data_IF_348131821550
#
_entry.id   IF_348131821550
#
_cell.length_a   1.000
_cell.length_b   1.000
_cell.length_c   1.000
_cell.angle_alpha   90.00
_cell.angle_beta   90.00
_cell.angle_gamma   90.00
#
_symmetry.space_group_name_H-M   'P 1'
#
loop_
_entity.id
_entity.type
_entity.pdbx_description
1 polymer ?
#
# COMPACT_ATOMS: atom_id res chain seq x y z
N UNK A 1 -13.98 -17.21 8.94
CA UNK A 1 -15.20 -16.38 9.13
C UNK A 1 -15.27 -15.67 7.60
N UNK A 2 -16.34 -15.74 6.82
CA UNK A 2 -16.30 -14.79 5.74
C UNK A 2 -15.57 -13.31 5.52
N UNK A 3 -14.81 -13.21 4.73
CA UNK A 3 -14.21 -11.77 4.72
C UNK A 3 -15.37 -10.67 4.82
N UNK A 4 -15.05 -9.43 5.57
CA UNK A 4 -15.71 -8.28 5.96
C UNK A 4 -15.72 -7.29 4.50
N UNK A 5 -17.18 -7.14 3.69
CA UNK A 5 -16.89 -6.19 2.61
C UNK A 5 -17.02 -4.82 2.76
N UNK A 6 -16.46 -4.22 2.11
CA UNK A 6 -16.71 -2.49 2.32
C UNK A 6 -18.32 -2.54 1.85
N UNK A 7 -19.35 -1.63 2.75
CA UNK A 7 -20.45 -0.93 2.59
C UNK A 7 -20.81 -0.10 1.59
N UNK A 8 -21.54 0.03 1.40
CA UNK A 8 -22.01 0.96 0.01
C UNK A 8 -21.63 2.67 0.39
N UNK A 9 -22.00 2.80 2.07
CA UNK A 9 -21.68 4.15 2.87
C UNK A 9 -20.23 4.13 2.79
N UNK A 10 -19.63 3.69 2.77
CA UNK A 10 -18.23 3.62 3.04
C UNK A 10 -17.28 4.03 1.46
N UNK A 11 -17.88 3.15 0.43
CA UNK A 11 -17.48 3.53 -0.79
C UNK A 11 -17.67 5.00 -1.12
N UNK A 12 -18.97 5.44 -1.06
CA UNK A 12 -19.64 6.88 -0.94
C UNK A 12 -18.74 7.74 -0.56
N UNK A 13 -18.47 7.71 1.41
CA UNK A 13 -17.30 8.03 1.82
C UNK A 13 -16.14 8.56 1.25
N UNK A 14 -15.46 7.18 0.56
CA UNK A 14 -14.33 7.27 -0.23
C UNK A 14 -14.57 8.31 -1.39
N UNK A 15 -15.57 8.01 -2.34
CA UNK A 15 -15.75 8.70 -3.55
C UNK A 15 -16.05 10.49 -3.25
N UNK A 16 -16.78 10.43 -1.91
CA UNK A 16 -17.33 11.91 -1.76
C UNK A 16 -16.36 12.75 -1.21
N UNK A 17 -15.50 12.16 -0.41
CA UNK A 17 -14.34 12.52 0.56
C UNK A 17 -13.18 12.52 0.40
N UNK A 18 -13.06 11.63 -0.76
CA UNK A 18 -11.88 10.92 -1.31
C UNK A 18 -10.54 10.25 0.09
N UNK A 19 -11.38 10.01 0.86
CA UNK A 19 -10.79 9.16 1.77
C UNK A 19 -11.84 8.02 2.85
N UNK A 20 -11.10 6.95 3.44
CA UNK A 20 -12.00 6.25 4.38
C UNK A 20 -10.96 5.34 5.34
N UNK A 21 -11.89 5.01 6.46
CA UNK A 21 -10.93 4.17 6.98
C UNK A 21 -12.40 3.12 7.43
N UNK A 22 -11.52 1.82 6.55
CA UNK A 22 -12.07 0.63 6.41
C UNK A 22 -12.13 -0.07 7.75
N UNK A 23 -12.55 0.29 8.84
CA UNK A 23 -12.30 -0.65 10.19
C UNK A 23 -12.28 -1.95 9.98
N UNK A 24 -11.71 -2.91 10.80
CA UNK A 24 -11.66 -4.38 10.51
C UNK A 24 -11.95 -5.04 9.47
N UNK A 25 -11.61 -4.42 8.25
CA UNK A 25 -11.45 -4.99 6.85
C UNK A 25 -11.10 -6.52 6.62
N UNK A 26 -10.44 -6.54 7.31
CA UNK A 26 -9.43 -8.03 7.47
C UNK A 26 -9.37 -8.72 8.59
N UNK A 27 -9.52 -9.87 8.72
CA UNK A 27 -9.57 -10.82 9.92
C UNK A 27 -8.48 -10.61 10.64
N UNK A 28 -8.86 -10.37 12.48
CA UNK A 28 -8.03 -10.35 13.44
C UNK A 28 -6.59 -11.32 12.99
N UNK A 29 -6.98 -12.72 12.89
CA UNK A 29 -6.23 -13.79 12.63
C UNK A 29 -5.37 -13.95 11.05
N UNK A 30 -5.44 -13.31 10.40
CA UNK A 30 -4.91 -13.07 8.89
C UNK A 30 -4.00 -11.84 9.18
N UNK A 31 -4.28 -11.10 9.74
CA UNK A 31 -3.42 -9.97 9.96
C UNK A 31 -2.24 -10.38 11.25
N UNK A 32 -2.80 -11.24 12.06
CA UNK A 32 -1.71 -11.64 13.46
C UNK A 32 -0.53 -12.79 12.38
N UNK A 33 -1.44 -13.76 11.56
CA UNK A 33 -0.37 -14.55 10.35
C UNK A 33 0.63 -13.62 9.86
N UNK A 34 0.20 -12.55 8.74
CA UNK A 34 0.91 -11.70 8.16
C UNK A 34 1.95 -11.00 8.94
N UNK A 35 1.50 -10.62 10.46
CA UNK A 35 2.76 -9.81 11.35
C UNK A 35 3.77 -10.96 11.71
N UNK A 36 3.56 -11.69 11.75
CA UNK A 36 4.37 -13.25 11.82
C UNK A 36 5.09 -13.28 10.76
N UNK A 37 4.66 -13.58 9.94
CA UNK A 37 5.51 -13.31 8.30
C UNK A 37 6.51 -11.89 8.38
N UNK A 38 5.96 -10.52 8.84
CA UNK A 38 6.18 -9.40 8.57
C UNK A 38 7.68 -9.25 9.53
N UNK A 39 7.25 -10.15 10.45
CA UNK A 39 8.73 -10.16 11.65
C UNK A 39 9.98 -11.09 11.34
N UNK A 40 9.70 -11.27 10.22
CA UNK A 40 11.28 -12.08 9.23
C UNK A 40 11.92 -11.18 8.58
N UNK A 41 11.24 -9.82 8.70
CA UNK A 41 11.99 -8.36 8.02
C UNK A 41 12.29 -7.75 9.07
N UNK A 42 11.86 -7.54 9.77
CA UNK A 42 11.32 -6.63 10.78
C UNK A 42 11.27 -6.71 12.26
N UNK A 43 12.23 -6.52 13.35
CA UNK A 43 12.41 -6.70 14.31
C UNK A 43 10.22 -6.54 14.90
N UNK A 44 9.83 -7.05 16.15
CA UNK A 44 9.17 -6.59 16.68
C UNK A 44 9.57 -5.01 17.70
N UNK A 45 8.41 -4.31 18.17
CA UNK A 45 8.46 -3.76 19.20
C UNK A 45 9.37 -4.06 20.32
N UNK A 46 8.95 -4.90 20.90
CA UNK A 46 10.03 -5.46 22.05
C UNK A 46 11.38 -5.43 21.53
N UNK A 47 11.87 -6.54 20.76
CA UNK A 47 13.04 -6.89 20.21
C UNK A 47 14.14 -5.27 19.83
N UNK A 48 13.31 -4.34 19.03
CA UNK A 48 13.52 -2.91 18.67
C UNK A 48 14.11 -2.10 19.85
N UNK A 49 13.20 -2.25 20.82
CA UNK A 49 13.30 -1.52 22.17
C UNK A 49 14.54 -2.02 23.19
N UNK A 50 14.57 -3.12 23.10
CA UNK A 50 15.40 -3.34 24.20
C UNK A 50 16.74 -3.50 23.59
N UNK A 51 17.09 -3.52 22.23
CA UNK A 51 18.65 -2.97 21.84
C UNK A 51 18.10 -2.56 20.45
N UNK A 52 17.98 -1.30 20.49
CA UNK A 52 17.78 -0.58 18.98
C UNK A 52 18.60 -0.35 18.00
N UNK A 53 20.29 -0.44 18.53
CA UNK A 53 21.55 -0.28 17.89
C UNK A 53 21.87 -1.85 17.64
N UNK A 54 21.86 -3.24 18.26
CA UNK A 54 22.02 -4.30 17.64
C UNK A 54 20.46 -4.75 16.47
N UNK A 55 19.52 -4.40 17.02
CA UNK A 55 17.80 -4.37 16.19
C UNK A 55 18.34 -3.72 14.73
N UNK A 56 18.94 -2.90 15.01
CA UNK A 56 19.41 -2.01 13.26
C UNK A 56 20.34 -3.01 12.56
N UNK A 57 21.56 -3.40 13.55
CA UNK A 57 22.84 -4.26 12.90
C UNK A 57 22.05 -5.48 11.93
N UNK A 58 21.26 -6.05 12.99
CA UNK A 58 20.62 -7.16 12.79
C UNK A 58 19.64 -7.17 11.24
N UNK A 59 18.90 -6.49 11.22
CA UNK A 59 17.85 -6.37 10.02
C UNK A 59 18.05 -4.95 9.36
N UNK A 60 19.51 -4.48 8.93
CA UNK A 60 20.03 -4.10 8.11
C UNK A 60 20.35 -4.45 6.60
N UNK A 61 20.42 -5.74 6.65
CA UNK A 61 20.42 -6.23 5.48
C UNK A 61 19.58 -6.55 4.49
N UNK A 62 18.34 -6.32 5.46
CA UNK A 62 16.68 -6.43 4.79
C UNK A 62 16.08 -5.26 4.82
N UNK A 63 16.54 -4.11 4.68
CA UNK A 63 16.37 -2.97 4.23
C UNK A 63 16.80 -1.80 3.76
N UNK A 64 16.46 -0.86 2.77
CA UNK A 64 17.03 -0.07 2.27
C UNK A 64 17.70 0.59 3.25
N UNK A 65 18.81 1.46 2.98
CA UNK A 65 19.50 2.78 3.52
C UNK A 65 18.20 3.49 4.25
N UNK A 66 18.11 3.77 5.23
CA UNK A 66 16.74 5.01 5.69
C UNK A 66 17.58 6.48 5.43
N UNK A 67 18.87 6.49 5.29
CA UNK A 67 19.47 8.09 4.99
C UNK A 67 19.47 8.35 3.78
N UNK A 68 19.15 7.64 2.74
CA UNK A 68 18.55 8.17 1.50
C UNK A 68 17.48 8.19 0.83
N UNK A 69 16.01 8.33 2.04
CA UNK A 69 14.83 7.87 1.77
C UNK A 69 14.37 9.45 1.98
N UNK A 70 14.40 10.35 1.01
CA UNK A 70 13.61 11.92 1.16
C UNK A 70 14.35 13.16 2.56
N UNK A 71 15.36 13.49 1.86
CA UNK A 71 15.89 14.75 2.46
C UNK A 71 14.68 15.68 2.18
N UNK A 72 14.19 16.01 3.06
CA UNK A 72 12.98 16.71 2.87
C UNK A 72 13.92 18.53 3.30
N UNK A 73 13.79 19.58 2.37
CA UNK A 73 14.44 21.03 2.70
C UNK A 73 14.04 20.95 4.46
N UNK A 74 15.44 21.06 4.90
CA UNK A 74 15.49 21.68 6.41
C UNK A 74 14.54 22.70 7.14
N UNK A 75 13.73 23.65 6.05
CA UNK A 75 13.40 25.35 6.03
C UNK A 75 12.00 24.74 5.94
N UNK A 76 11.36 24.53 7.50
CA UNK A 76 10.27 25.03 7.84
C UNK A 76 10.38 24.29 9.79
N UNK A 77 9.69 25.27 10.55
CA UNK A 77 9.30 25.23 11.93
C UNK A 77 8.48 23.87 11.55
N UNK A 78 9.02 22.55 12.62
CA UNK A 78 8.07 21.82 12.99
C UNK A 78 8.69 20.41 11.97
N UNK A 79 9.12 20.56 11.02
CA UNK A 79 9.55 19.23 9.93
C UNK A 79 11.49 19.15 9.99
N UNK A 80 11.13 17.62 10.40
CA UNK A 80 12.68 16.74 10.73
C UNK A 80 12.90 16.39 9.31
N UNK A 81 13.92 16.48 9.04
CA UNK A 81 14.40 16.23 7.39
C UNK A 81 15.03 14.65 7.24
N UNK A 82 14.56 13.72 7.92
CA UNK A 82 15.50 12.29 8.70
C UNK A 82 13.58 11.39 8.25
N UNK A 83 13.69 10.42 7.71
CA UNK A 83 12.33 9.61 7.44
C UNK A 83 12.95 8.37 7.81
N UNK A 84 13.16 7.94 9.13
CA UNK A 84 13.45 6.33 9.62
C UNK A 84 12.25 5.78 9.88
N UNK A 85 11.71 5.09 8.89
CA UNK A 85 11.12 4.08 8.63
C UNK A 85 11.56 2.85 7.89
N UNK A 86 11.41 1.29 8.30
CA UNK A 86 11.82 0.56 7.60
C UNK A 86 10.60 0.00 6.53
N UNK A 87 11.58 -0.39 5.36
CA UNK A 87 10.60 -0.81 3.66
C UNK A 87 11.08 -1.79 3.44
N UNK A 88 10.71 -2.99 2.81
CA UNK A 88 10.28 -3.58 2.07
C UNK A 88 9.70 -3.90 0.81
N UNK A 89 10.14 -4.25 -0.40
CA UNK A 89 9.42 -3.94 -1.43
C UNK A 89 8.44 -5.31 -1.85
N UNK A 90 7.92 -5.60 -2.14
CA UNK A 90 6.75 -6.83 -2.71
C UNK A 90 7.94 -7.29 -4.18
N UNK A 91 7.84 -8.62 -3.90
CA UNK A 91 7.37 -9.97 -2.84
C UNK A 91 8.28 -9.77 -1.98
N UNK A 92 6.86 -9.72 -0.74
CA UNK A 92 8.43 -10.37 0.66
C UNK A 92 8.87 -11.47 0.42
N UNK A 93 9.87 -11.65 1.14
CA UNK A 93 10.74 -13.08 1.49
C UNK A 93 10.74 -13.63 2.02
N UNK A 94 10.42 -15.12 2.22
CA UNK A 94 10.14 -15.91 2.97
C UNK A 94 8.05 -15.82 3.35
N UNK A 95 7.62 -14.70 3.03
CA UNK A 95 6.35 -14.47 3.27
C UNK A 95 5.07 -14.99 2.85
N UNK A 96 4.41 -15.70 3.20
CA UNK A 96 2.94 -16.17 2.46
C UNK A 96 1.55 -15.66 3.09
N UNK A 97 1.72 -15.39 4.23
CA UNK A 97 0.59 -14.51 4.38
C UNK A 97 0.67 -13.25 3.86
N UNK A 98 1.41 -12.32 4.47
CA UNK A 98 1.77 -11.22 4.05
C UNK A 98 1.63 -10.85 2.32
N UNK A 99 2.41 -11.49 1.90
CA UNK A 99 2.27 -11.33 -0.04
C UNK A 99 0.47 -11.33 0.08
N UNK A 100 0.22 -12.48 0.59
CA UNK A 100 -1.44 -12.80 0.38
C UNK A 100 -2.08 -11.48 0.43
N UNK A 101 -2.09 -10.89 1.61
CA UNK A 101 -2.99 -9.69 1.52
C UNK A 101 -2.93 -8.54 0.88
N UNK A 102 -1.65 -8.52 -0.19
CA UNK A 102 -1.76 -7.39 -1.40
C UNK A 102 -2.84 -7.69 -2.19
N UNK A 103 -3.54 -8.87 -2.74
CA UNK A 103 -4.52 -9.59 -3.22
C UNK A 103 -5.81 -10.02 -2.60
N UNK A 104 -6.17 -9.88 -0.91
CA UNK A 104 -7.23 -10.34 -0.26
C UNK A 104 -8.47 -9.10 -0.69
N UNK A 105 -9.45 -10.71 -1.32
CA UNK A 105 -10.71 -10.51 -1.80
C UNK A 105 -11.49 -9.13 -1.08
N UNK A 106 -11.54 -8.87 -0.29
CA UNK A 106 -12.29 -7.90 0.52
C UNK A 106 -11.86 -6.09 0.04
N UNK A 107 -10.16 -6.06 0.03
CA UNK A 107 -9.13 -5.19 -0.40
C UNK A 107 -9.47 -5.05 -1.90
N UNK A 108 -9.17 -5.88 -2.59
CA UNK A 108 -9.91 -6.49 -3.78
C UNK A 108 -11.55 -5.71 -4.24
N UNK A 109 -11.86 -6.16 -3.79
CA UNK A 109 -13.23 -5.41 -3.67
C UNK A 109 -13.99 -4.21 -3.77
N UNK A 110 -12.95 -3.42 -2.79
CA UNK A 110 -13.34 -2.36 -2.25
C UNK A 110 -12.99 -1.19 -3.31
N UNK A 111 -11.68 -1.69 -3.96
CA UNK A 111 -11.03 -1.21 -5.25
C UNK A 111 -11.32 -1.24 -6.08
N UNK A 112 -12.29 -2.18 -6.58
CA UNK A 112 -13.42 -2.72 -8.00
C UNK A 112 -14.54 -1.46 -7.74
N UNK A 113 -15.26 -1.65 -6.84
CA UNK A 113 -16.12 -1.09 -6.05
C UNK A 113 -15.90 0.75 -6.16
N UNK A 114 -15.03 1.23 -5.67
CA UNK A 114 -14.87 1.86 -5.48
C UNK A 114 -14.06 3.00 -6.56
N UNK A 115 -13.43 2.58 -7.70
CA UNK A 115 -12.90 3.24 -9.10
C UNK A 115 -13.93 2.59 -10.01
N UNK A 116 -14.84 1.66 -9.68
CA UNK A 116 -16.29 1.51 -10.61
C UNK A 116 -16.00 0.79 -11.50
N UNK A 117 -14.65 -0.07 -11.56
CA UNK A 117 -14.59 -1.12 -12.74
C UNK A 117 -14.19 -2.61 -11.85
N UNK A 118 -14.35 -3.50 -12.38
CA UNK A 118 -13.52 -4.73 -11.97
C UNK A 118 -12.56 -4.91 -12.93
N UNK A 119 -12.03 -3.62 -14.17
CA UNK A 119 -10.63 -4.08 -14.48
C UNK A 119 -9.25 -2.86 -13.66
N UNK A 120 -9.26 -3.84 -12.44
CA UNK A 120 -8.43 -2.77 -11.41
C UNK A 120 -7.02 -3.71 -11.69
N UNK A 121 -5.68 -2.73 -11.44
CA UNK A 121 -4.20 -3.26 -11.49
C UNK A 121 -3.57 -2.83 -9.96
N UNK A 122 -2.73 -3.26 -9.37
CA UNK A 122 -1.79 -3.22 -8.43
C UNK A 122 -0.67 -2.35 -9.31
N UNK A 123 -0.52 -1.23 -8.38
CA UNK A 123 0.91 -0.46 -9.03
C UNK A 123 1.64 -0.21 -8.34
N UNK A 124 1.61 -0.12 -6.59
CA UNK A 124 2.53 -0.45 -5.36
C UNK A 124 2.07 -0.79 -4.68
N UNK A 125 3.27 -1.78 -4.14
CA UNK A 125 2.89 -2.08 -2.39
C UNK A 125 4.21 -2.37 -2.13
N UNK A 126 4.30 -2.10 -0.63
CA UNK A 126 5.48 -2.19 0.26
C UNK A 126 5.15 -2.54 1.61
N UNK A 127 5.82 -2.76 2.43
CA UNK A 127 5.65 -3.13 3.67
C UNK A 127 6.20 -2.12 4.52
N UNK A 128 5.93 -1.57 5.82
CA UNK A 128 6.76 -0.34 6.57
C UNK A 128 6.42 -0.94 7.96
N UNK A 129 8.00 -0.66 8.64
CA UNK A 129 7.87 -0.70 9.96
C UNK A 129 8.92 0.77 10.76
N UNK A 130 8.03 1.41 11.34
CA UNK A 130 8.14 2.62 11.97
C UNK A 130 8.22 2.33 13.77
N UNK A 131 9.52 3.01 14.24
CA UNK A 131 10.16 3.09 15.11
C UNK A 131 10.05 4.43 15.81
N UNK A 132 9.57 5.05 17.11
CA UNK A 132 9.44 5.93 17.71
C UNK A 132 11.03 6.02 18.69
N UNK A 133 11.78 7.67 18.54
CA UNK A 133 12.93 7.75 19.39
C UNK A 133 14.13 7.68 18.20
N UNK A 134 13.94 7.24 16.93
CA UNK A 134 14.59 7.31 15.95
C UNK A 134 15.22 8.99 15.40
N UNK A 135 13.83 9.13 15.04
CA UNK A 135 13.21 10.14 14.47
C UNK A 135 11.83 10.78 15.06
N UNK A 136 11.24 11.92 15.16
CA UNK A 136 10.00 12.30 15.25
C UNK A 136 9.89 12.89 13.71
N UNK A 137 9.32 11.86 13.07
CA UNK A 137 8.70 11.93 11.79
C UNK A 137 7.60 12.78 11.38
N UNK A 138 7.98 13.71 10.71
CA UNK A 138 6.73 14.53 10.29
C UNK A 138 7.14 15.20 9.06
N UNK A 139 5.98 15.30 8.20
CA UNK A 139 6.07 15.40 6.82
C UNK A 139 5.10 16.39 6.74
N UNK A 140 5.00 17.52 5.97
CA UNK A 140 4.38 18.45 5.45
C UNK A 140 3.34 17.86 4.49
N UNK A 141 1.96 18.04 4.38
CA UNK A 141 1.36 17.52 3.30
C UNK A 141 1.46 18.04 2.35
N UNK A 142 1.21 16.81 1.56
CA UNK A 142 1.34 16.44 -0.03
C UNK A 142 -0.15 15.57 -0.05
N UNK A 143 0.45 15.17 -1.76
CA UNK A 143 -0.22 14.48 -2.75
C UNK A 143 1.22 13.88 -3.12
N UNK A 144 0.48 12.45 -2.89
CA UNK A 144 1.49 11.40 -3.58
C UNK A 144 1.73 11.98 -5.12
N UNK A 145 2.95 11.47 -5.75
CA UNK A 145 3.26 12.09 -7.20
C UNK A 145 4.06 11.10 -7.65
N UNK A 146 4.70 10.20 -7.04
CA UNK A 146 6.18 9.74 -7.86
C UNK A 146 5.52 8.78 -8.58
N UNK A 147 3.66 8.77 -8.67
CA UNK A 147 4.13 7.07 -9.70
C UNK A 147 3.46 7.63 -10.83
N UNK A 148 3.00 8.79 -11.18
CA UNK A 148 2.09 9.23 -12.56
C UNK A 148 3.28 10.09 -13.04
N UNK A 149 3.23 10.46 -14.39
CA UNK A 149 3.57 11.44 -15.18
C UNK A 149 2.71 12.20 -15.29
N UNK A 150 1.48 12.24 -14.97
CA UNK A 150 0.27 13.69 -14.34
C UNK A 150 0.15 13.67 -13.34
N UNK A 151 -0.29 15.46 -12.61
CA UNK A 151 -0.86 15.38 -11.78
C UNK A 151 -2.23 14.46 -11.50
N UNK A 152 -2.33 14.17 -10.28
CA UNK A 152 -3.50 13.19 -9.97
C UNK A 152 -4.76 13.78 -10.33
N UNK A 153 -5.58 13.09 -10.80
CA UNK A 153 -6.89 13.72 -10.84
C UNK A 153 -7.93 13.65 -10.29
N UNK A 154 -8.91 14.41 -9.81
CA UNK A 154 -10.19 14.72 -8.95
C UNK A 154 -11.09 14.05 -10.00
N UNK A 155 -11.37 13.91 -10.92
CA UNK A 155 -12.34 13.63 -11.55
C UNK A 155 -12.56 12.28 -12.07
N UNK A 156 -13.21 11.56 -11.68
CA UNK A 156 -13.88 9.73 -12.52
C UNK A 156 -14.03 10.06 -13.53
N UNK A 157 -13.35 8.98 -14.34
CA UNK A 157 -13.09 7.31 -14.03
C UNK A 157 -11.90 7.15 -13.78
N UNK A 158 -10.47 8.32 -13.16
CA UNK A 158 -9.31 9.10 -13.61
C UNK A 158 -8.15 8.67 -12.35
N UNK A 159 -9.67 8.27 -11.08
CA UNK A 159 -9.15 8.00 -9.75
C UNK A 159 -8.13 6.86 -9.88
N UNK A 160 -7.05 6.90 -8.97
CA UNK A 160 -6.88 5.96 -8.34
C UNK A 160 -6.54 5.82 -6.82
N UNK A 161 -6.47 4.57 -6.59
CA UNK A 161 -6.50 4.44 -4.86
C UNK A 161 -5.02 4.05 -4.30
N UNK A 162 -4.82 4.98 -3.37
CA UNK A 162 -3.41 4.97 -2.29
C UNK A 162 -4.02 3.98 -0.91
N UNK A 163 -3.34 3.64 -0.17
CA UNK A 163 -3.86 2.99 1.26
C UNK A 163 -2.75 2.37 2.11
N UNK A 164 -3.06 1.91 3.14
CA UNK A 164 -2.23 1.94 4.24
C UNK A 164 -3.55 0.34 5.06
N UNK A 165 -2.67 -1.11 4.91
CA UNK A 165 -3.37 -1.83 5.66
C UNK A 165 -2.96 -1.99 7.02
N UNK A 166 -3.41 -1.77 7.90
CA UNK A 166 -2.81 -2.02 9.39
C UNK A 166 -1.83 -3.32 9.77
N UNK A 167 -1.29 -3.63 10.24
CA UNK A 167 -0.72 -4.94 10.96
C UNK A 167 -0.64 -4.43 12.30
N UNK A 168 -0.64 -3.38 13.07
CA UNK A 168 -0.89 -3.31 14.36
C UNK A 168 -1.57 -2.27 14.15
N UNK A 169 -2.27 -2.35 15.56
CA UNK A 169 -3.30 -0.90 16.02
C UNK A 169 -2.29 0.31 15.64
N UNK A 170 -3.01 1.41 15.61
CA UNK A 170 -2.66 3.10 15.29
C UNK A 170 -3.92 3.33 15.71
N UNK A 171 -3.07 4.16 17.15
CA UNK A 171 -3.64 5.26 17.76
C UNK A 171 -3.21 6.57 17.50
N UNK A 172 -3.87 7.88 18.62
CA UNK A 172 -3.16 9.32 17.87
C UNK A 172 -1.79 9.20 18.01
N UNK A 173 -0.94 8.17 19.06
CA UNK A 173 0.20 8.48 19.67
C UNK A 173 0.88 7.56 18.24
N UNK A 174 0.73 6.73 17.37
CA UNK A 174 1.01 6.04 16.74
C UNK A 174 1.60 6.83 15.54
N UNK A 175 1.98 7.65 15.67
CA UNK A 175 2.31 8.20 14.21
C UNK A 175 0.83 8.09 13.33
N UNK A 176 -0.10 8.23 13.42
CA UNK A 176 -1.80 8.16 12.82
C UNK A 176 -1.19 8.64 11.41
N UNK A 177 -1.36 8.49 10.34
CA UNK A 177 -1.50 9.34 9.16
C UNK A 177 -2.55 10.02 9.61
N UNK A 178 -2.15 11.74 8.92
CA UNK A 178 -2.79 12.37 8.81
C UNK A 178 -3.26 12.90 7.27
N UNK A 179 -5.14 12.93 7.00
CA UNK A 179 -5.76 13.15 6.20
C UNK A 179 -6.59 14.13 5.75
N UNK A 180 -6.71 14.84 4.44
CA UNK A 180 -7.67 16.05 4.58
C UNK A 180 -8.92 15.43 3.59
N UNK A 181 -10.18 15.99 3.47
CA UNK A 181 -11.12 15.72 2.56
C UNK A 181 -11.13 16.56 1.46
N UNK A 182 -10.95 16.07 0.19
CA UNK A 182 -10.86 16.90 -0.63
C UNK A 182 -12.00 17.80 -1.18
N UNK A 183 -12.91 17.92 0.02
CA UNK A 183 -13.94 19.16 0.14
C UNK A 183 -13.39 19.83 1.00
N UNK A 184 -12.46 20.11 1.80
CA UNK A 184 -11.67 20.94 3.07
C UNK A 184 -10.39 21.37 2.27
N UNK A 185 -10.10 20.29 1.11
CA UNK A 185 -8.87 21.20 0.06
C UNK A 185 -8.99 21.57 -0.80
N UNK A 186 -10.51 22.15 -1.68
CA UNK A 186 -11.24 22.76 -2.94
C UNK A 186 -9.52 24.23 -3.03
N UNK A 187 -9.74 25.12 -2.18
CA UNK A 187 -8.80 25.90 -2.52
C UNK A 187 -7.78 25.95 -2.66
N UNK A 188 -6.61 24.88 -2.54
CA UNK A 188 -5.61 24.28 -2.59
C UNK A 188 -5.41 24.35 -4.03
N UNK A 189 -5.53 25.30 -4.79
CA UNK A 189 -4.79 25.64 -6.08
C UNK A 189 -3.67 25.17 -6.83
N UNK A 190 -2.79 25.26 -5.85
CA UNK A 190 -1.41 24.70 -6.51
C UNK A 190 -1.12 23.45 -6.37
N UNK A 191 -0.18 23.34 -8.30
CA UNK A 191 -0.48 22.02 -8.68
C UNK A 191 1.03 21.63 -7.68
N UNK A 192 1.17 22.57 -6.70
CA UNK A 192 2.50 21.69 -5.85
C UNK A 192 2.35 20.48 -4.70
N UNK A 193 3.10 19.08 -4.94
CA UNK A 193 2.87 18.19 -4.07
C UNK A 193 2.84 18.58 -2.93
N UNK A 194 3.56 19.79 -2.46
CA UNK A 194 3.51 19.64 -0.90
C UNK A 194 3.31 20.98 -0.72
N UNK A 195 2.51 21.59 0.25
CA UNK A 195 2.40 22.78 1.22
C UNK A 195 2.52 22.28 2.81
N UNK A 196 3.59 23.70 3.01
CA UNK A 196 3.99 23.76 3.87
C UNK A 196 2.57 24.80 4.50
N UNK A 197 2.84 24.67 6.10
CA UNK A 197 1.88 25.09 7.38
C UNK A 197 1.54 26.25 7.71
N UNK A 198 2.88 27.14 7.21
CA UNK A 198 2.73 29.04 6.62
C UNK A 198 2.24 29.43 5.10
N UNK A 199 2.38 28.19 4.73
CA UNK A 199 1.31 28.13 3.52
C UNK A 199 -0.30 28.39 3.17
N UNK A 200 -0.36 27.22 4.47
CA UNK A 200 -2.07 27.23 4.36
C UNK A 200 -2.21 26.14 5.49
N UNK A 201 -2.17 27.48 6.83
CA UNK A 201 -2.71 26.85 7.86
C UNK A 201 -3.97 26.70 7.76
N UNK A 202 -5.08 26.50 6.94
CA UNK A 202 -6.71 25.88 6.67
C UNK A 202 -6.71 24.23 6.42
N UNK A 203 -5.61 24.17 5.72
CA UNK A 203 -5.33 22.78 4.90
C UNK A 203 -4.72 21.83 6.44
N UNK A 204 -4.41 22.00 7.26
CA UNK A 204 -3.39 21.80 8.51
C UNK A 204 -4.56 21.61 9.43
N UNK A 205 -5.31 22.54 9.88
CA UNK A 205 -6.82 22.83 10.76
C UNK A 205 -7.67 21.50 10.21
N UNK A 206 -7.72 21.61 8.87
CA UNK A 206 -8.67 20.40 8.81
C UNK A 206 -8.19 18.94 8.28
N UNK A 207 -6.99 18.79 8.46
CA UNK A 207 -6.45 17.28 8.80
C UNK A 207 -7.64 16.35 10.19
N UNK A 208 -7.87 14.97 9.84
CA UNK A 208 -8.53 14.05 10.20
C UNK A 208 -6.89 13.11 10.91
N UNK A 209 -7.25 12.65 12.05
CA UNK A 209 -6.37 11.58 11.95
C UNK A 209 -7.02 9.52 11.85
N UNK A 210 -6.30 9.57 11.11
CA UNK A 210 -6.60 8.27 11.34
C UNK A 210 -5.84 7.16 11.89
N UNK A 211 -6.54 6.74 12.92
CA UNK A 211 -6.95 6.00 14.08
C UNK A 211 -7.70 4.67 13.77
N UNK A 212 -7.49 3.19 13.83
CA UNK A 212 -7.65 2.43 13.90
C UNK A 212 -7.54 1.20 14.83
N UNK A 213 -7.95 0.09 14.98
CA UNK A 213 -7.54 -1.22 14.98
C UNK A 213 -6.77 -2.24 14.12
N UNK A 214 -5.58 -3.30 13.84
CA UNK A 214 -4.98 -3.76 13.53
C UNK A 214 -6.21 -4.30 11.83
N UNK A 215 -6.13 -4.65 11.17
CA UNK A 215 -7.16 -5.43 10.17
C UNK A 215 -7.72 -3.95 9.59
N UNK A 216 -7.80 -2.56 10.00
CA UNK A 216 -8.12 -1.78 9.35
C UNK A 216 -7.67 -1.17 8.10
N UNK A 217 -8.36 -0.44 6.79
CA UNK A 217 -7.80 -0.77 5.98
C UNK A 217 -8.07 1.08 5.34
N UNK A 218 -6.77 1.74 5.78
CA UNK A 218 -7.04 3.72 5.18
C UNK A 218 -7.14 3.41 3.88
N UNK A 219 -7.90 4.22 3.15
CA UNK A 219 -7.69 4.13 1.71
C UNK A 219 -8.47 5.57 1.11
N UNK A 220 -7.13 6.04 0.43
CA UNK A 220 -7.31 7.43 0.23
C UNK A 220 -7.32 7.64 -1.45
N UNK A 221 -7.50 8.28 -2.50
CA UNK A 221 -7.17 8.95 -3.51
C UNK A 221 -6.19 9.63 -3.45
N UNK A 222 -5.21 9.52 -4.83
CA UNK A 222 -4.22 10.31 -4.94
C UNK A 222 -4.18 11.69 -4.66
N UNK A 223 -5.17 12.39 -5.18
CA UNK A 223 -5.31 13.92 -5.14
C UNK A 223 -5.75 14.28 -3.27
N UNK A 224 -5.49 13.50 -2.54
CA UNK A 224 -6.12 13.88 -1.21
C UNK A 224 -4.43 14.20 -0.68
N UNK A 225 -4.89 15.31 0.04
CA UNK A 225 -3.84 16.06 0.99
C UNK A 225 -3.54 15.25 2.13
N UNK A 226 -2.39 14.29 2.69
CA UNK A 226 -1.64 13.49 3.53
C UNK A 226 -0.64 13.96 4.19
N UNK A 227 -0.24 13.39 5.85
CA UNK A 227 1.07 13.33 5.59
C UNK A 227 1.09 12.51 6.41
N UNK A 228 2.28 12.27 7.23
CA UNK A 228 2.65 11.44 7.86
C UNK A 228 2.92 12.24 9.24
N UNK A 229 2.59 11.56 10.45
CA UNK A 229 2.70 12.48 11.83
C UNK A 229 3.85 11.92 12.89
N UNK A 230 4.18 12.83 13.48
CA UNK A 230 5.55 11.90 14.72
C UNK A 230 4.99 11.34 16.00
N UNK A 231 5.17 10.02 16.52
CA UNK A 231 5.18 9.66 17.51
C UNK A 231 4.25 10.62 18.58
N UNK A 232 3.60 10.38 19.38
CA UNK A 232 3.48 10.77 20.59
C UNK A 232 3.83 10.26 21.90
N UNK A 233 4.64 9.31 21.62
CA UNK A 233 5.27 8.47 22.97
C UNK A 233 6.50 7.70 22.71
N UNK A 234 7.33 7.61 24.05
CA UNK A 234 8.27 6.56 23.57
C UNK A 234 7.70 5.35 23.55
N UNK A 235 8.88 4.11 22.84
CA UNK A 235 8.53 2.54 22.77
C UNK A 235 7.37 2.34 22.01
N UNK A 236 7.51 3.47 20.88
CA UNK A 236 6.06 2.94 20.45
C UNK A 236 6.53 2.46 18.66
N UNK A 237 5.65 1.78 18.28
CA UNK A 237 5.97 0.87 16.56
C UNK A 237 4.63 1.18 16.04
N UNK A 238 4.83 1.37 14.68
CA UNK A 238 4.26 1.11 13.65
C UNK A 238 3.92 0.15 12.23
N UNK A 239 3.49 -0.62 12.20
CA UNK A 239 3.58 -1.91 10.94
C UNK A 239 2.49 -1.05 10.10
N UNK A 240 2.58 -1.03 8.75
CA UNK A 240 1.79 -0.96 7.73
C UNK A 240 2.06 -2.11 6.66
N UNK A 241 1.42 -2.44 5.72
CA UNK A 241 1.10 -2.91 4.47
C UNK A 241 0.29 -1.64 3.52
N UNK A 242 1.43 -0.97 2.60
CA UNK A 242 0.86 -0.09 1.84
C UNK A 242 0.15 -0.69 0.55
N UNK A 243 -0.52 -0.38 0.12
CA UNK A 243 -1.41 -0.94 -1.67
C UNK A 243 -1.86 -0.31 -2.21
N UNK A 244 -1.58 -0.23 -3.82
CA UNK A 244 -2.56 1.25 -4.64
C UNK A 244 -2.65 0.51 -5.68
N UNK A 245 -3.72 1.26 -6.19
CA UNK A 245 -4.47 0.42 -7.31
C UNK A 245 -5.01 1.42 -8.08
N UNK A 246 -5.01 1.18 -9.86
CA UNK A 246 -5.17 2.06 -10.60
C UNK A 246 -6.30 1.45 -11.65
N UNK A 247 -7.06 1.82 -12.27
CA UNK A 247 -7.77 1.40 -13.27
C UNK A 247 -6.49 0.42 -14.78
N UNK A 248 -7.03 -0.29 -15.66
CA UNK A 248 -6.46 -0.70 -16.73
C UNK A 248 -6.68 0.70 -17.51
N UNK A 249 -5.13 0.60 -18.11
CA UNK A 249 -5.14 1.60 -19.46
C UNK A 249 -4.98 2.65 -18.72
N UNK A 250 -4.63 3.04 -17.13
CA UNK A 250 -3.87 4.10 -16.64
C UNK A 250 -2.23 4.36 -17.06
N UNK A 251 -2.01 4.28 -18.44
CA UNK A 251 -0.52 3.72 -18.27
C UNK A 251 0.50 5.00 -18.11
N UNK A 252 -0.20 6.30 -18.02
CA UNK A 252 0.67 7.00 -17.44
C UNK A 252 1.25 7.16 -15.47
N UNK A 253 0.40 6.05 -15.26
CA UNK A 253 0.67 5.23 -13.78
C UNK A 253 1.68 4.19 -13.63
N UNK A 254 2.70 4.54 -13.41
CA UNK A 254 3.82 3.62 -13.62
C UNK A 254 3.67 2.19 -12.69
N UNK A 255 4.20 1.19 -13.26
CA UNK A 255 4.52 0.02 -11.98
C UNK A 255 6.39 0.15 -11.32
N UNK A 256 5.72 0.63 -10.16
CA UNK A 256 7.00 0.69 -9.39
C UNK A 256 7.94 -0.19 -9.07
N UNK A 257 7.65 -2.07 -9.28
CA UNK A 257 8.56 -2.86 -8.38
C UNK A 257 7.81 -4.57 -8.81
N UNK A 258 6.96 -4.37 -9.32
CA UNK A 258 6.67 -6.33 -9.65
C UNK A 258 7.55 -7.02 -10.46
N UNK A 259 7.38 -6.03 -11.66
CA UNK A 259 8.05 -6.72 -13.08
C UNK A 259 9.71 -7.19 -12.92
N UNK A 260 10.17 -6.40 -12.52
CA UNK A 260 11.86 -6.80 -12.06
C UNK A 260 11.88 -8.24 -11.36
N UNK A 261 10.58 -8.22 -10.91
CA UNK A 261 10.75 -9.61 -9.67
C UNK A 261 10.18 -11.26 -10.18
N UNK A 262 9.95 -11.25 -11.32
CA UNK A 262 8.84 -11.88 -12.16
C UNK A 262 9.58 -13.27 -12.04
N UNK A 263 11.23 -13.35 -12.03
CA UNK A 263 12.28 -15.03 -12.23
C UNK A 263 12.54 -14.92 -10.42
N UNK A 264 12.13 -14.50 -9.68
CA UNK A 264 12.39 -14.22 -7.90
C UNK A 264 11.82 -15.87 -7.22
N UNK A 265 11.90 -16.32 -6.56
CA UNK A 265 11.70 -17.68 -6.48
C UNK A 265 10.59 -17.43 -5.35
N UNK A 266 10.41 -15.97 -4.66
CA UNK A 266 9.12 -15.55 -3.93
C UNK A 266 8.25 -15.01 -4.90
N UNK A 267 8.10 -14.19 -5.63
CA UNK A 267 7.18 -14.30 -6.37
C UNK A 267 6.33 -15.63 -7.19
N UNK A 268 7.22 -16.56 -7.59
CA UNK A 268 6.96 -17.79 -8.32
C UNK A 268 6.01 -18.75 -7.24
N UNK A 269 6.62 -18.81 -6.05
CA UNK A 269 6.38 -19.27 -5.10
C UNK A 269 4.35 -18.17 -4.83
N UNK A 270 4.57 -17.38 -4.75
CA UNK A 270 3.80 -16.45 -4.38
C UNK A 270 2.43 -16.88 -5.67
N UNK A 271 3.20 -16.42 -6.42
CA UNK A 271 2.02 -16.65 -8.55
C UNK A 271 1.11 -17.79 -8.51
N UNK A 272 2.11 -19.16 -8.09
CA UNK A 272 1.63 -20.78 -8.04
C UNK A 272 0.65 -20.67 -7.22
N UNK A 273 0.29 -19.65 -6.27
CA UNK A 273 -1.24 -20.27 -4.84
C UNK A 273 -2.03 -19.26 -5.57
N UNK A 274 -1.68 -18.00 -5.82
CA UNK A 274 -2.76 -17.15 -6.71
C UNK A 274 -4.06 -17.54 -7.74
N UNK A 275 -5.25 -17.24 -7.35
CA UNK A 275 -6.08 -17.50 -8.65
C UNK A 275 -5.71 -16.89 -9.70
N UNK A 276 -6.60 -16.91 -10.96
CA UNK A 276 -6.33 -16.11 -12.17
C UNK A 276 -7.15 -14.60 -12.25
N UNK A 277 -7.87 -13.99 -11.50
CA UNK A 277 -8.36 -12.87 -11.17
C UNK A 277 -7.30 -12.44 -9.87
N UNK A 278 -6.44 -12.95 -9.33
CA UNK A 278 -5.88 -12.43 -8.55
C UNK A 278 -4.58 -11.89 -8.92
N UNK A 279 -3.64 -13.07 -9.96
CA UNK A 279 -2.65 -12.77 -11.06
C UNK A 279 -3.11 -11.70 -11.93
N UNK A 280 -4.16 -11.46 -12.41
CA UNK A 280 -4.75 -10.62 -12.97
C UNK A 280 -4.58 -9.08 -12.60
N UNK A 281 -4.75 -8.90 -10.68
CA UNK A 281 -4.44 -7.38 -10.31
C UNK A 281 -3.15 -7.06 -10.45
N UNK A 282 -2.39 -8.37 -10.92
CA UNK A 282 -0.59 -7.58 -11.19
C UNK A 282 -0.29 -7.50 -12.45
N UNK A 283 -1.46 -7.64 -13.40
CA UNK A 283 -1.20 -7.57 -14.70
C UNK A 283 -0.87 -8.87 -15.59
N UNK A 284 -0.97 -10.13 -15.08
CA UNK A 284 -1.33 -11.27 -15.89
C UNK A 284 -2.00 -10.88 -16.52
N UNK A 285 -1.99 -11.37 -17.71
CA UNK A 285 -2.81 -12.10 -18.38
C UNK A 285 -4.17 -12.75 -18.50
N UNK A 286 -5.29 -12.83 -18.33
CA UNK A 286 -6.31 -13.56 -18.10
C UNK A 286 -6.58 -14.38 -18.69
N UNK A 287 -7.42 -15.81 -18.75
CA UNK A 287 -7.34 -16.95 -19.48
C UNK A 287 -8.46 -15.93 -20.69
N UNK A 288 -8.44 -16.56 -21.95
CA UNK A 288 -9.37 -15.71 -23.00
C UNK A 288 -8.59 -14.67 -23.59
N UNK A 289 -7.57 -14.16 -23.03
CA UNK A 289 -6.23 -13.58 -23.06
C UNK A 289 -5.61 -13.67 -24.93
N UNK A 290 -5.92 -13.17 -26.08
CA UNK A 290 -4.87 -13.24 -27.16
C UNK A 290 -3.71 -13.32 -27.03
N UNK A 291 -3.15 -13.28 -26.29
CA UNK A 291 -2.04 -13.65 -25.92
C UNK A 291 -1.07 -14.97 -25.71
N UNK A 292 -2.53 -16.00 -25.06
CA UNK A 292 -2.11 -17.33 -25.07
C UNK A 292 -2.08 -18.17 -26.33
N UNK A 293 -1.51 -18.94 -26.13
CA UNK A 293 -0.86 -20.08 -27.49
C UNK A 293 -0.50 -20.96 -26.54
N UNK A 294 -0.41 -22.53 -27.14
CA UNK A 294 0.40 -23.79 -26.39
C UNK A 294 1.73 -23.24 -26.05
N UNK A 295 2.52 -23.12 -27.32
CA UNK A 295 3.80 -22.72 -26.80
C UNK A 295 4.17 -21.63 -25.52
N UNK A 296 3.29 -20.71 -25.59
CA UNK A 296 3.00 -19.90 -24.57
C UNK A 296 3.34 -20.35 -22.19
N UNK A 297 1.85 -21.07 -22.75
CA UNK A 297 1.44 -21.68 -21.82
C UNK A 297 2.54 -22.91 -21.66
N UNK A 298 3.07 -24.14 -22.38
CA UNK A 298 4.28 -24.73 -21.90
C UNK A 298 5.41 -23.77 -20.99
N UNK A 299 5.61 -22.38 -21.75
CA UNK A 299 6.95 -22.20 -21.16
C UNK A 299 6.62 -21.37 -20.29
N UNK A 300 5.23 -20.98 -19.73
CA UNK A 300 4.39 -20.38 -18.48
C UNK A 300 4.94 -21.38 -17.34
N UNK A 301 4.09 -22.47 -17.82
CA UNK A 301 4.34 -24.07 -17.00
C UNK A 301 6.05 -24.49 -16.37
N UNK A 302 7.48 -23.99 -17.43
CA UNK A 302 8.26 -23.67 -16.87
C UNK A 302 8.79 -22.77 -16.12
N UNK A 303 8.65 -22.00 -16.01
CA UNK A 303 8.50 -21.20 -15.21
C UNK A 303 7.92 -20.92 -13.79
N UNK A 304 6.59 -21.13 -14.04
CA UNK A 304 5.63 -21.59 -12.72
C UNK A 304 5.17 -22.86 -12.98
N UNK A 305 5.97 -23.84 -12.50
CA UNK A 305 5.82 -25.40 -12.62
C UNK A 305 4.82 -25.72 -11.51
N UNK A 306 4.26 -24.94 -10.54
CA UNK A 306 3.42 -25.66 -9.88
C UNK A 306 1.52 -24.37 -10.14
N UNK A 307 1.98 -23.92 -11.16
CA UNK A 307 0.32 -22.57 -11.05
C UNK A 307 -0.45 -23.37 -11.66
N UNK A 308 -1.62 -23.88 -11.19
CA UNK A 308 -2.65 -23.95 -12.24
C UNK A 308 -3.24 -23.27 -13.54
N UNK A 309 -2.57 -24.15 -14.08
CA UNK A 309 -2.84 -23.60 -15.47
C UNK A 309 -4.21 -23.87 -16.61
N UNK A 310 -4.90 -24.76 -15.95
CA UNK A 310 -6.01 -25.45 -16.60
C UNK A 310 -7.44 -24.50 -17.49
N UNK A 311 -7.57 -23.27 -16.02
CA UNK A 311 -8.20 -21.95 -16.62
C UNK A 311 -8.07 -21.47 -18.44
N UNK A 312 -6.73 -21.31 -18.26
CA UNK A 312 -5.83 -21.22 -19.30
C UNK A 312 -5.85 -21.67 -20.64
N UNK A 313 -5.86 -23.10 -20.41
CA UNK A 313 -5.93 -24.31 -21.36
C UNK A 313 -6.90 -23.97 -22.09
N UNK A 314 -8.31 -24.21 -20.83
CA UNK A 314 -9.36 -24.40 -21.38
C UNK A 314 -10.25 -23.29 -22.16
N UNK A 315 -9.85 -21.94 -21.77
CA UNK A 315 -10.11 -20.72 -22.48
C UNK A 315 -9.49 -20.78 -24.43
N UNK A 316 -8.29 -21.42 -24.34
CA UNK A 316 -7.76 -21.86 -25.83
C UNK A 316 -8.52 -22.36 -26.63
N UNK A 317 -9.69 -23.40 -26.24
CA UNK A 317 -9.95 -24.02 -26.88
C UNK A 317 -11.64 -24.34 -26.13
N UNK A 318 -12.20 -23.06 -26.65
CA UNK A 318 -13.48 -23.09 -26.32
C UNK A 318 -14.35 -23.90 -27.01
N UNK A 319 -15.00 -25.04 -26.97
CA UNK A 319 -15.74 -26.18 -26.88
C UNK A 319 -16.98 -25.74 -27.80
#
# INVERSE_FOLDING_TARGET
MAPRLATDSEIDQWRQHGWVLLEGLVGAEEIDNAADDLHQMFPTAEEYFADPEGATLKWRGSTPDPGEQFIWPEEGPGFRGEQHRWSSAFPFPGSGSLNLLCVHPSIVDFAERALGTPDVRIYQTHANASYSGITNYEQPMHVDRNHSWLPASGEAPWWNLEGFLYLSDVTEQDNATRVVSVRDSVHVKDTRPVVMPDRDPELYRAEHRATGVRGSYLAYRSDVFHRGAPFGGAERARFLLALAFKCAGQDWIGYTQAHSQSTEPDWIALAERLTPRQLETFGFPPPGHPIWTDLLLERTALRYPKLDLEPWRAALDPA
#
